data_IF_363115096860
#
_entry.id   IF_363115096860
#
_cell.length_a   1.000
_cell.length_b   1.000
_cell.length_c   1.000
_cell.angle_alpha   90.00
_cell.angle_beta   90.00
_cell.angle_gamma   90.00
#
_symmetry.space_group_name_H-M   'P 1'
#
loop_
_entity.id
_entity.type
_entity.pdbx_description
1 polymer ?
#
# COMPACT_ATOMS: atom_id res chain seq x y z
N UNK A 1 -7.56 22.69 68.86
CA UNK A 1 -6.55 22.75 67.72
C UNK A 1 -7.01 21.51 66.60
N UNK A 2 -7.29 22.14 65.62
CA UNK A 2 -8.19 21.47 64.25
C UNK A 2 -6.59 21.53 63.36
N UNK A 3 -6.65 20.92 62.76
CA UNK A 3 -5.74 20.67 61.23
C UNK A 3 -6.47 20.39 60.65
N UNK A 4 -6.41 20.88 59.72
CA UNK A 4 -7.05 20.73 58.42
C UNK A 4 -5.92 20.39 57.43
N UNK A 5 -6.23 19.48 56.98
CA UNK A 5 -5.58 18.30 55.75
C UNK A 5 -5.85 18.67 54.72
N UNK A 6 -5.38 19.61 53.82
CA UNK A 6 -5.10 19.57 52.59
C UNK A 6 -4.84 18.43 51.47
N UNK A 7 -5.85 18.51 50.68
CA UNK A 7 -5.35 17.00 50.09
C UNK A 7 -5.12 18.12 48.85
N UNK A 8 -3.74 17.73 47.63
CA UNK A 8 -3.33 18.06 46.32
C UNK A 8 -4.30 17.59 45.28
N UNK A 9 -5.17 18.40 44.84
CA UNK A 9 -6.06 18.08 43.42
C UNK A 9 -4.89 17.93 42.31
N UNK A 10 -4.75 16.50 42.09
CA UNK A 10 -3.95 16.39 40.73
C UNK A 10 -4.84 16.31 39.57
N UNK A 11 -4.66 17.37 38.98
CA UNK A 11 -5.15 17.76 37.57
C UNK A 11 -4.78 16.68 36.47
N UNK A 12 -5.71 15.70 36.02
CA UNK A 12 -5.12 14.99 35.15
C UNK A 12 -5.27 15.35 33.75
N UNK A 13 -4.52 16.01 33.34
CA UNK A 13 -4.37 16.15 31.78
C UNK A 13 -4.66 15.36 30.91
N UNK A 14 -5.36 15.36 30.02
CA UNK A 14 -5.87 14.50 29.26
C UNK A 14 -4.89 14.59 28.20
N UNK A 15 -4.26 13.00 28.17
CA UNK A 15 -3.32 13.01 26.74
C UNK A 15 -3.83 13.29 25.66
N UNK A 16 -3.46 14.56 24.78
CA UNK A 16 -3.65 14.79 23.51
C UNK A 16 -3.79 13.42 22.40
N UNK A 17 -4.88 13.41 21.39
CA UNK A 17 -4.35 12.08 20.61
C UNK A 17 -3.50 12.99 19.65
N UNK A 18 -3.07 12.07 19.33
CA UNK A 18 -2.08 12.35 17.87
C UNK A 18 -2.47 12.47 16.86
N UNK A 19 -2.31 13.56 16.02
CA UNK A 19 -2.95 13.72 14.92
C UNK A 19 -3.13 12.48 13.41
N UNK A 20 -3.75 11.55 13.50
CA UNK A 20 -3.80 10.55 12.35
C UNK A 20 -3.44 11.18 11.11
N UNK A 21 -2.19 11.26 10.42
CA UNK A 21 -1.81 11.73 8.81
C UNK A 21 -2.67 11.34 7.74
N UNK A 22 -3.42 11.70 7.03
CA UNK A 22 -4.27 11.13 6.02
C UNK A 22 -3.28 10.99 4.50
N UNK A 23 -2.24 11.09 4.96
CA UNK A 23 -1.42 11.22 3.94
C UNK A 23 -0.22 9.77 4.46
N UNK A 24 0.68 9.22 3.50
CA UNK A 24 1.50 8.26 3.82
C UNK A 24 2.22 7.07 3.15
N UNK A 25 3.05 6.35 3.32
CA UNK A 25 3.67 5.38 2.69
C UNK A 25 4.00 4.62 3.76
N UNK A 26 3.64 3.44 3.58
CA UNK A 26 4.09 2.02 3.98
C UNK A 26 5.22 1.44 2.72
N UNK A 27 6.18 0.74 3.24
CA UNK A 27 6.87 0.18 2.36
C UNK A 27 7.79 -1.00 3.45
N UNK A 28 7.42 -2.13 2.30
CA UNK A 28 7.46 -4.05 2.88
C UNK A 28 8.64 -4.77 2.34
N UNK A 29 9.40 -5.05 2.93
CA UNK A 29 10.29 -6.43 1.98
C UNK A 29 9.66 -7.40 2.20
N UNK A 30 8.46 -8.16 1.36
CA UNK A 30 7.76 -9.41 1.46
C UNK A 30 8.77 -10.71 1.32
N UNK A 31 8.52 -11.79 2.19
CA UNK A 31 8.68 -13.01 2.44
C UNK A 31 8.80 -13.61 1.04
N UNK A 32 7.14 -13.71 0.19
CA UNK A 32 6.99 -14.16 -0.91
C UNK A 32 6.10 -12.80 -1.51
N UNK A 33 6.39 -12.58 -2.39
CA UNK A 33 5.98 -11.31 -3.68
C UNK A 33 5.96 -12.14 -5.05
N UNK A 34 4.76 -12.24 -5.61
CA UNK A 34 4.50 -12.58 -6.85
C UNK A 34 3.88 -11.70 -8.13
N UNK A 35 4.58 -11.21 -9.38
CA UNK A 35 3.70 -10.49 -10.31
C UNK A 35 3.73 -11.35 -11.04
N UNK A 36 2.07 -11.00 -11.46
CA UNK A 36 1.79 -12.13 -13.08
C UNK A 36 1.62 -10.70 -14.20
N UNK A 37 2.12 -10.70 -15.30
CA UNK A 37 1.80 -9.58 -16.64
C UNK A 37 1.90 -10.47 -17.69
N UNK A 38 1.06 -10.26 -18.35
CA UNK A 38 0.77 -10.81 -19.87
C UNK A 38 0.87 -12.62 -19.76
N UNK A 39 0.25 -13.35 -18.33
CA UNK A 39 0.56 -14.37 -18.24
C UNK A 39 2.04 -15.30 -17.96
N UNK A 40 3.05 -14.03 -17.93
CA UNK A 40 4.29 -14.00 -17.23
C UNK A 40 4.66 -13.64 -15.37
N UNK A 41 5.33 -14.70 -15.04
CA UNK A 41 4.69 -14.73 -13.35
C UNK A 41 6.72 -14.65 -13.33
N UNK A 42 6.93 -12.89 -12.49
CA UNK A 42 7.70 -12.70 -12.11
C UNK A 42 7.66 -12.71 -10.39
N UNK A 43 9.13 -12.84 -9.98
CA UNK A 43 9.20 -12.28 -8.28
C UNK A 43 9.29 -10.68 -8.11
N UNK A 44 8.81 -10.72 -6.58
CA UNK A 44 8.93 -8.90 -6.02
C UNK A 44 9.53 -9.11 -4.89
N UNK A 45 10.15 -7.84 -4.86
CA UNK A 45 11.36 -7.95 -3.50
C UNK A 45 10.48 -6.78 -2.86
N UNK A 46 9.80 -6.09 -3.13
CA UNK A 46 9.11 -4.45 -2.57
C UNK A 46 7.75 -4.32 -2.34
N UNK A 47 7.18 -4.32 -1.14
CA UNK A 47 5.74 -3.49 -1.51
C UNK A 47 5.57 -2.56 -1.19
N UNK A 48 5.00 -1.18 -1.83
CA UNK A 48 5.00 -0.18 -1.38
C UNK A 48 3.14 0.12 -1.10
N UNK A 49 2.63 0.75 -0.06
CA UNK A 49 1.47 0.96 0.21
C UNK A 49 1.21 2.22 0.34
N UNK A 50 0.78 3.38 -0.21
CA UNK A 50 0.42 4.89 -0.12
C UNK A 50 -0.98 5.24 -0.16
N UNK A 51 -1.05 6.10 0.71
CA UNK A 51 -2.75 6.88 0.69
C UNK A 51 -1.93 8.75 0.28
N UNK A 52 -3.07 8.86 -0.37
CA UNK A 52 -2.64 10.75 -0.49
C UNK A 52 -3.78 11.53 0.21
N UNK A 53 -4.66 11.13 1.09
CA UNK A 53 -5.47 11.78 1.55
C UNK A 53 -6.84 11.61 1.35
N UNK A 54 -6.81 11.57 0.20
CA UNK A 54 -8.05 11.32 -0.85
C UNK A 54 -8.60 9.23 -0.41
N UNK A 55 -9.63 9.25 -1.06
CA UNK A 55 -10.77 7.62 -0.87
C UNK A 55 -9.90 6.38 -1.95
N UNK A 56 -8.27 6.68 -1.70
CA UNK A 56 -7.79 5.37 -2.47
C UNK A 56 -6.65 5.23 -2.24
N UNK A 57 -5.96 3.65 -2.09
CA UNK A 57 -4.63 3.64 -2.03
C UNK A 57 -3.71 3.44 -3.42
N UNK A 58 -2.57 3.56 -3.77
CA UNK A 58 -1.91 3.24 -4.51
C UNK A 58 -0.79 2.05 -3.99
N UNK A 59 -0.82 0.23 -4.40
CA UNK A 59 -0.20 -0.35 -4.40
C UNK A 59 0.86 -0.68 -5.23
N UNK A 60 2.18 -0.82 -5.21
CA UNK A 60 2.90 -0.91 -5.70
C UNK A 60 4.07 -2.27 -5.33
N UNK A 61 4.06 -3.09 -6.50
CA UNK A 61 4.75 -4.36 -6.49
C UNK A 61 6.38 -4.16 -7.07
N UNK A 62 7.31 -3.95 -6.81
CA UNK A 62 8.44 -3.70 -7.24
C UNK A 62 9.55 -4.99 -7.11
N UNK A 63 9.76 -5.17 -8.18
CA UNK A 63 11.16 -6.68 -8.58
C UNK A 63 12.63 -6.23 -9.12
N UNK A 64 12.84 -6.45 -8.89
CA UNK A 64 14.30 -6.23 -9.62
C UNK A 64 14.45 -7.31 -10.36
N UNK A 65 15.32 -6.88 -12.06
CA UNK A 65 15.87 -7.54 -13.58
C UNK A 65 17.20 -8.09 -13.05
N UNK A 66 17.47 -9.45 -12.82
CA UNK A 66 18.64 -9.70 -12.50
C UNK A 66 19.34 -10.11 -14.03
N UNK A 67 18.75 -10.01 -14.89
CA UNK A 67 19.19 -9.83 -16.28
C UNK A 67 19.60 -8.75 -16.54
N UNK A 68 19.46 -7.45 -16.23
CA UNK A 68 19.75 -6.22 -17.01
C UNK A 68 20.19 -5.46 -16.17
N UNK A 69 20.17 -5.69 -14.53
CA UNK A 69 20.07 -4.51 -13.64
C UNK A 69 19.08 -3.48 -13.38
N UNK A 70 18.29 -3.69 -14.12
CA UNK A 70 17.00 -2.56 -13.59
C UNK A 70 16.32 -3.31 -12.83
N UNK A 71 15.07 -2.59 -12.70
CA UNK A 71 13.98 -3.06 -12.27
C UNK A 71 12.65 -3.06 -12.81
N UNK A 72 11.57 -3.67 -12.08
CA UNK A 72 10.24 -3.61 -12.95
C UNK A 72 9.33 -3.14 -11.96
N UNK A 73 8.23 -2.56 -12.33
CA UNK A 73 7.27 -1.97 -11.16
C UNK A 73 5.78 -2.62 -11.64
N UNK A 74 4.95 -2.83 -10.52
CA UNK A 74 3.59 -2.91 -11.23
C UNK A 74 2.50 -2.25 -10.31
N UNK A 75 1.64 -1.36 -10.80
CA UNK A 75 1.14 -0.67 -9.31
C UNK A 75 -0.37 -0.85 -9.92
N UNK A 76 -1.05 -0.78 -8.91
CA UNK A 76 -2.55 -0.67 -8.71
C UNK A 76 -2.84 0.72 -7.94
N UNK A 77 -4.28 1.38 -8.93
CA UNK A 77 -5.13 2.62 -8.01
C UNK A 77 -6.08 2.27 -7.39
N UNK A 78 -6.46 1.74 -6.50
CA UNK A 78 -7.76 1.17 -5.59
C UNK A 78 -8.34 2.21 -4.71
N UNK A 79 -9.43 2.32 -5.34
CA UNK A 79 -10.86 3.25 -4.01
C UNK A 79 -11.09 2.51 -3.24
N UNK A 80 -10.81 2.80 -2.21
CA UNK A 80 -11.54 2.35 -0.58
C UNK A 80 -12.75 1.96 -0.67
N UNK A 81 -13.20 0.58 -0.05
CA UNK A 81 -14.19 0.20 -0.18
C UNK A 81 -15.17 0.48 1.10
N UNK A 82 -16.11 0.16 1.69
CA UNK A 82 -16.88 0.43 2.94
C UNK A 82 -15.91 0.46 4.11
N UNK A 83 -15.05 -0.38 4.26
CA UNK A 83 -14.31 -0.63 5.27
C UNK A 83 -13.24 0.70 5.44
N UNK A 84 -13.04 2.12 4.19
CA UNK A 84 -12.30 3.07 4.60
C UNK A 84 -10.72 2.61 4.34
N UNK A 85 -9.69 3.31 4.49
CA UNK A 85 -8.75 3.40 4.41
C UNK A 85 -7.72 2.34 5.23
N UNK A 86 -7.16 1.08 4.59
CA UNK A 86 -6.68 -0.11 5.79
C UNK A 86 -5.30 0.63 6.10
N UNK A 87 -4.69 1.73 6.04
CA UNK A 87 -3.10 2.24 6.04
C UNK A 87 -3.35 3.43 6.76
N UNK A 88 -2.68 3.17 8.46
CA UNK A 88 -3.30 4.37 9.29
C UNK A 88 -1.34 4.70 9.64
N UNK A 89 -1.14 5.90 9.46
CA UNK A 89 0.15 6.69 9.52
C UNK A 89 0.20 7.89 10.59
N UNK A 90 1.14 7.99 11.19
CA UNK A 90 1.20 8.76 12.26
C UNK A 90 3.11 9.31 12.05
N UNK A 91 3.54 10.22 13.40
CA UNK A 91 4.80 10.77 12.94
C UNK A 91 6.07 9.62 13.40
N UNK A 92 5.74 8.10 13.54
CA UNK A 92 6.85 6.97 13.65
C UNK A 92 6.47 6.53 12.45
N UNK A 93 5.83 6.76 11.05
CA UNK A 93 5.29 5.78 10.19
C UNK A 93 4.21 5.39 9.75
N UNK A 94 3.57 4.23 9.05
CA UNK A 94 2.46 4.00 8.53
C UNK A 94 2.76 2.35 8.42
N UNK A 95 1.27 2.01 9.01
CA UNK A 95 1.13 0.12 9.22
C UNK A 95 -0.11 0.31 8.75
N UNK A 96 -0.39 -1.22 8.48
CA UNK A 96 -1.34 -1.57 7.72
C UNK A 96 -2.56 -2.21 9.32
N UNK A 97 -3.48 -1.29 9.60
CA UNK A 97 -4.46 -1.38 10.45
C UNK A 97 -5.55 -2.02 10.50
N UNK A 98 -5.78 -2.83 9.11
CA UNK A 98 -7.00 -3.45 8.95
C UNK A 98 -6.31 -4.91 8.18
N UNK A 99 -7.07 -6.27 9.16
CA UNK A 99 -6.71 -7.33 8.98
C UNK A 99 -7.41 -8.06 7.71
N UNK A 100 -8.45 -7.39 6.88
CA UNK A 100 -9.33 -7.43 6.31
C UNK A 100 -9.89 -6.03 5.30
N UNK A 101 -9.50 -5.78 4.27
CA UNK A 101 -9.80 -4.41 3.30
C UNK A 101 -10.12 -5.16 1.64
N UNK A 102 -11.20 -4.43 1.52
CA UNK A 102 -11.20 -4.73 -0.02
C UNK A 102 -11.24 -3.21 -0.82
N UNK A 103 -10.38 -3.12 -2.25
CA UNK A 103 -11.06 -1.79 -2.67
C UNK A 103 -11.43 -1.99 -4.27
N UNK A 104 -11.96 -1.41 -4.56
CA UNK A 104 -12.60 -1.54 -6.20
C UNK A 104 -11.08 -1.02 -7.10
N UNK A 105 -10.99 -1.35 -8.17
CA UNK A 105 -9.93 -1.00 -8.59
C UNK A 105 -10.16 0.03 -9.73
N UNK A 106 -9.41 1.30 -10.05
CA UNK A 106 -9.56 1.88 -10.83
C UNK A 106 -8.42 1.97 -11.87
N UNK A 107 -7.32 1.81 -12.12
CA UNK A 107 -6.28 1.64 -13.00
C UNK A 107 -4.86 0.86 -12.60
N UNK A 108 -4.34 0.53 -13.86
CA UNK A 108 -3.11 -0.79 -13.40
C UNK A 108 -2.24 0.27 -14.15
N UNK A 109 -0.56 0.21 -13.74
CA UNK A 109 0.51 0.41 -14.30
C UNK A 109 1.81 -0.34 -14.09
N UNK A 110 2.19 -0.61 -15.40
CA UNK A 110 3.32 -1.24 -15.68
C UNK A 110 4.07 -0.67 -16.13
N UNK A 111 5.41 -0.78 -15.48
CA UNK A 111 6.89 0.25 -15.94
C UNK A 111 8.28 -0.99 -15.72
N UNK A 112 9.20 -0.35 -16.56
CA UNK A 112 10.28 -1.42 -16.54
C UNK A 112 11.33 0.15 -16.46
N UNK A 113 12.50 -0.23 -15.52
CA UNK A 113 13.61 1.02 -15.48
C UNK A 113 14.98 -0.17 -15.93
N UNK A 114 15.73 0.71 -16.45
CA UNK A 114 17.05 0.50 -16.19
C UNK A 114 17.95 0.46 -14.97
N UNK A 115 19.24 0.09 -15.45
CA UNK A 115 20.20 0.08 -14.12
C UNK A 115 20.40 1.20 -13.46
N UNK A 116 20.08 2.40 -14.28
CA UNK A 116 20.34 3.65 -13.88
C UNK A 116 19.30 4.15 -13.04
N UNK A 117 17.73 3.57 -13.24
CA UNK A 117 16.46 3.54 -12.38
C UNK A 117 15.76 4.75 -13.64
N UNK A 118 16.09 4.67 -14.76
CA UNK A 118 15.43 5.41 -15.88
C UNK A 118 14.17 4.52 -16.36
N UNK A 119 13.26 5.15 -17.01
CA UNK A 119 12.47 4.18 -17.54
C UNK A 119 11.96 3.93 -18.91
N UNK A 120 12.37 2.84 -19.57
CA UNK A 120 12.84 2.21 -20.66
C UNK A 120 11.17 1.70 -21.36
N UNK A 121 11.10 3.33 -21.47
CA UNK A 121 9.61 3.82 -22.55
C UNK A 121 8.55 4.00 -21.60
N UNK A 122 7.39 4.31 -22.38
CA UNK A 122 6.61 5.07 -21.47
C UNK A 122 5.71 4.28 -20.57
N UNK A 123 5.63 4.40 -19.28
CA UNK A 123 4.78 3.48 -18.48
C UNK A 123 2.94 3.32 -19.29
N UNK A 124 2.45 2.17 -18.86
CA UNK A 124 1.73 1.26 -19.63
C UNK A 124 0.56 1.71 -18.92
N UNK A 125 0.21 2.94 -18.58
CA UNK A 125 -1.03 2.94 -17.47
C UNK A 125 -2.25 3.15 -17.87
N UNK A 126 -3.49 2.22 -17.54
CA UNK A 126 -4.60 1.81 -18.25
C UNK A 126 -5.68 2.00 -17.02
N UNK A 127 -6.86 2.37 -17.31
CA UNK A 127 -8.13 2.23 -16.59
C UNK A 127 -8.25 0.36 -16.67
N UNK A 128 -8.38 -0.13 -15.27
CA UNK A 128 -8.89 -1.26 -15.27
C UNK A 128 -9.98 -1.81 -14.19
N UNK A 129 -10.83 -2.60 -14.63
CA UNK A 129 -11.72 -3.49 -13.38
C UNK A 129 -10.94 -4.43 -12.52
N UNK A 130 -11.73 -4.30 -11.84
CA UNK A 130 -10.91 -5.59 -10.66
C UNK A 130 -11.03 -5.03 -9.28
N UNK A 131 -10.25 -6.01 -8.38
CA UNK A 131 -10.20 -5.41 -6.96
C UNK A 131 -8.75 -5.56 -6.52
N UNK A 132 -8.15 -4.94 -5.62
CA UNK A 132 -7.10 -5.38 -4.60
C UNK A 132 -7.77 -5.16 -2.96
N UNK A 133 -7.25 -6.49 -2.31
CA UNK A 133 -7.74 -7.25 -0.69
C UNK A 133 -6.55 -7.09 -0.44
N UNK A 134 -6.77 -7.32 1.26
CA UNK A 134 -5.74 -7.76 2.05
C UNK A 134 -6.81 -8.53 3.28
N UNK A 135 -6.24 -9.95 3.28
CA UNK A 135 -6.13 -10.73 3.86
C UNK A 135 -5.60 -11.56 4.79
N UNK A 136 -5.75 -11.19 6.16
CA UNK A 136 -5.07 -11.82 7.02
C UNK A 136 -3.52 -10.79 6.81
N UNK A 137 -2.27 -11.26 6.23
CA UNK A 137 -1.14 -11.05 6.14
C UNK A 137 -0.80 -11.13 4.45
N UNK A 138 -1.69 -10.68 3.86
CA UNK A 138 -1.30 -11.22 2.24
C UNK A 138 -2.37 -9.48 1.79
N UNK A 139 -1.35 -9.17 0.97
CA UNK A 139 -2.05 -7.78 0.29
C UNK A 139 -2.28 -8.52 -1.16
N UNK A 140 -3.29 -8.86 -2.16
CA UNK A 140 -3.05 -8.84 -3.26
C UNK A 140 -4.34 -8.48 -4.08
N UNK A 141 -3.94 -8.06 -5.63
CA UNK A 141 -4.37 -7.04 -6.16
C UNK A 141 -4.80 -8.03 -7.71
N UNK A 142 -6.23 -7.98 -8.54
CA UNK A 142 -6.22 -8.43 -9.82
C UNK A 142 -6.80 -7.30 -10.68
N UNK A 143 -6.33 -7.53 -11.98
CA UNK A 143 -7.03 -7.27 -13.11
C UNK A 143 -7.61 -7.70 -13.74
N UNK A 144 -9.22 -7.17 -14.72
CA UNK A 144 -9.68 -7.72 -15.53
C UNK A 144 -9.93 -6.75 -16.44
N UNK A 145 -9.21 -6.44 -17.94
CA UNK A 145 -9.45 -5.58 -19.04
C UNK A 145 -9.92 -6.82 -19.90
N UNK A 146 -11.16 -6.18 -20.66
CA UNK A 146 -11.58 -6.77 -22.27
C UNK A 146 -10.50 -6.21 -22.62
N UNK A 147 -9.77 -7.18 -23.46
CA UNK A 147 -9.02 -7.60 -24.25
C UNK A 147 -7.55 -6.95 -24.59
N UNK A 148 -6.89 -7.26 -22.44
CA UNK A 148 -5.63 -6.43 -22.45
C UNK A 148 -5.13 -8.09 -21.28
N UNK A 149 -3.92 -8.31 -21.66
CA UNK A 149 -3.41 -9.25 -20.90
C UNK A 149 -3.96 -8.81 -19.02
N UNK A 150 -4.25 -10.45 -18.17
CA UNK A 150 -4.52 -9.98 -16.66
C UNK A 150 -3.35 -9.54 -16.19
N UNK A 151 -3.44 -8.76 -15.21
CA UNK A 151 -2.19 -7.74 -14.43
C UNK A 151 -2.97 -8.62 -12.84
N UNK A 152 -1.81 -9.32 -12.47
CA UNK A 152 -1.85 -9.50 -10.38
C UNK A 152 -0.77 -9.21 -10.01
N UNK A 153 -0.94 -9.20 -8.70
CA UNK A 153 0.01 -9.12 -7.92
C UNK A 153 -0.36 -9.52 -6.32
N UNK A 154 0.55 -10.04 -5.56
CA UNK A 154 0.33 -11.13 -4.10
C UNK A 154 1.89 -10.58 -3.75
N UNK A 155 1.82 -10.13 -2.60
CA UNK A 155 3.03 -10.27 -1.05
C UNK A 155 2.07 -10.40 -0.04
N UNK A 156 2.84 -10.69 0.86
CA UNK A 156 3.12 -11.21 1.98
C UNK A 156 3.41 -9.97 2.84
N UNK A 157 2.70 -9.39 4.11
CA UNK A 157 3.10 -8.53 5.05
C UNK A 157 4.26 -8.79 6.13
#
# INVERSE_FOLDING_TARGET
MIQLWMAPLLLAVPAAAEPKLSFGRLEHSPAHCRIVVGGRSLTCERLQISTNGSRGLRLRFIGDDQTTGGSYQLSFVSLDGDQGNPLSCDNSGCRVDSRRWNGSLLSTSWVRFDARGLPTGLPATRMAQGRCWIDADTVSCESHTRNVAEMSAEAQL
#
